data_IF_581227838951
#
_entry.id   IF_581227838951
#
_cell.length_a   1.000
_cell.length_b   1.000
_cell.length_c   1.000
_cell.angle_alpha   90.00
_cell.angle_beta   90.00
_cell.angle_gamma   90.00
#
_symmetry.space_group_name_H-M   'P 1'
#
loop_
_entity.id
_entity.type
_entity.pdbx_description
1 polymer ?
#
# COMPACT_ATOMS: atom_id res chain seq x y z
N UNK A 1 -16.13 -1.72 -19.31
CA UNK A 1 -15.25 -2.00 -18.41
C UNK A 1 -15.36 -1.50 -17.40
N UNK A 2 -15.72 -1.62 -16.29
CA UNK A 2 -15.60 -1.14 -14.49
C UNK A 2 -14.43 -1.78 -14.65
N UNK A 3 -13.59 -0.76 -13.74
CA UNK A 3 -12.66 -0.32 -12.98
C UNK A 3 -12.74 -1.44 -11.61
N UNK A 4 -12.37 -2.61 -10.91
CA UNK A 4 -12.81 -3.23 -9.59
C UNK A 4 -12.14 -1.64 -8.66
N UNK A 5 -12.72 -1.64 -7.38
CA UNK A 5 -12.48 -1.02 -6.08
C UNK A 5 -11.08 -1.46 -5.71
N UNK A 6 -10.51 -1.01 -4.97
CA UNK A 6 -8.98 -1.00 -4.15
C UNK A 6 -9.33 -2.50 -3.20
N UNK A 7 -10.51 -2.72 -3.02
CA UNK A 7 -10.74 -3.93 -2.81
C UNK A 7 -10.58 -5.26 -3.25
N UNK A 8 -10.84 -5.18 -4.58
CA UNK A 8 -10.28 -6.54 -5.00
C UNK A 8 -9.28 -6.68 -6.05
N UNK A 9 -8.13 -5.65 -5.20
CA UNK A 9 -6.66 -6.02 -5.44
C UNK A 9 -6.39 -6.90 -4.22
N UNK A 10 -6.40 -8.03 -4.52
CA UNK A 10 -6.13 -9.46 -3.87
C UNK A 10 -5.77 -10.44 -4.10
N UNK A 11 -4.58 -11.01 -4.19
CA UNK A 11 -4.14 -12.51 -4.44
C UNK A 11 -5.21 -13.20 -4.74
N UNK A 12 -5.60 -13.66 -3.57
CA UNK A 12 -7.12 -14.37 -3.86
C UNK A 12 -7.53 -14.73 -4.92
N UNK A 13 -8.11 -13.24 -5.53
CA UNK A 13 -9.30 -13.31 -6.98
C UNK A 13 -7.93 -13.31 -8.04
N UNK A 14 -6.62 -12.72 -8.00
CA UNK A 14 -5.28 -13.16 -9.19
C UNK A 14 -5.39 -14.91 -9.61
N UNK A 15 -5.21 -15.26 -8.19
CA UNK A 15 -4.65 -16.66 -8.46
C UNK A 15 -6.01 -18.19 -8.17
N UNK A 16 -7.34 -17.15 -9.23
CA UNK A 16 -7.97 -18.11 -8.98
C UNK A 16 -8.31 -19.23 -10.03
N UNK A 17 -8.47 -20.83 -10.12
CA UNK A 17 -7.58 -21.64 -11.31
C UNK A 17 -8.90 -21.36 -12.67
N UNK A 18 -7.73 -21.81 -13.72
CA UNK A 18 -8.51 -22.00 -14.85
C UNK A 18 -7.90 -20.76 -15.76
N UNK A 19 -7.28 -19.69 -14.88
CA UNK A 19 -7.22 -18.58 -15.72
C UNK A 19 -8.26 -17.45 -15.72
N UNK A 20 -9.42 -18.35 -14.91
CA UNK A 20 -10.85 -17.75 -14.78
C UNK A 20 -11.23 -16.13 -14.55
N UNK A 21 -9.83 -15.69 -13.92
CA UNK A 21 -9.84 -14.14 -13.97
C UNK A 21 -8.78 -13.16 -14.35
N UNK A 22 -8.16 -14.05 -15.75
CA UNK A 22 -7.04 -13.53 -16.66
C UNK A 22 -7.85 -11.93 -17.27
N UNK A 23 -7.23 -11.09 -17.58
CA UNK A 23 -7.95 -10.34 -18.26
C UNK A 23 -8.90 -9.14 -17.14
N UNK A 24 -8.77 -9.29 -16.00
CA UNK A 24 -9.42 -8.48 -14.66
C UNK A 24 -8.52 -7.58 -14.91
N UNK A 25 -9.43 -6.01 -14.86
CA UNK A 25 -8.58 -5.20 -14.20
C UNK A 25 -9.04 -4.15 -12.74
N UNK A 26 -8.53 -3.62 -12.43
CA UNK A 26 -8.29 -3.06 -10.98
C UNK A 26 -7.12 -1.88 -10.64
N UNK A 27 -7.90 -1.07 -9.86
CA UNK A 27 -6.31 0.05 -9.42
C UNK A 27 -6.47 -0.37 -8.53
N UNK A 28 -5.13 0.41 -7.79
CA UNK A 28 -4.64 0.26 -6.88
C UNK A 28 -3.05 1.06 -6.61
N UNK A 29 -2.84 1.70 -5.20
CA UNK A 29 -2.15 2.36 -5.08
C UNK A 29 -0.17 2.21 -5.10
N UNK A 30 -0.26 0.88 -4.88
CA UNK A 30 1.28 -0.08 -4.53
C UNK A 30 0.93 -1.66 -4.87
N UNK A 31 2.03 -2.26 -5.10
CA UNK A 31 2.42 -3.56 -5.07
C UNK A 31 2.00 -4.36 -4.15
N UNK A 32 1.52 -5.62 -4.23
CA UNK A 32 1.66 -6.77 -3.09
C UNK A 32 3.14 -6.76 -2.55
N UNK A 33 3.83 -7.16 -1.78
CA UNK A 33 4.33 -7.03 -1.37
C UNK A 33 5.77 -8.47 -1.83
N UNK A 34 6.82 -8.57 -2.37
CA UNK A 34 7.71 -9.62 -3.14
C UNK A 34 8.61 -9.69 -2.98
N UNK A 35 9.56 -11.05 -2.70
CA UNK A 35 10.70 -10.96 -2.78
C UNK A 35 11.70 -10.96 -4.33
N UNK A 36 10.78 -11.01 -5.02
CA UNK A 36 11.43 -10.44 -6.74
C UNK A 36 11.93 -9.24 -6.66
N UNK A 37 11.19 -8.12 -6.01
CA UNK A 37 11.12 -7.06 -6.39
C UNK A 37 12.05 -5.65 -5.25
N UNK A 38 11.68 -6.36 -3.74
CA UNK A 38 11.74 -5.27 -2.63
C UNK A 38 12.79 -4.81 -2.93
N UNK A 39 13.36 -3.79 -1.98
CA UNK A 39 14.33 -3.14 -1.65
C UNK A 39 14.91 -3.98 -0.37
N UNK A 40 16.28 -3.52 -0.04
CA UNK A 40 16.94 -4.43 1.30
C UNK A 40 16.03 -4.30 2.27
N UNK A 41 15.45 -3.01 2.54
CA UNK A 41 14.16 -3.07 4.03
C UNK A 41 13.31 -4.02 4.21
N UNK A 42 12.35 -3.89 2.78
CA UNK A 42 11.48 -4.72 2.71
C UNK A 42 11.19 -6.39 2.54
N UNK A 43 12.82 -6.40 2.16
CA UNK A 43 12.90 -8.10 1.68
C UNK A 43 13.77 -8.46 3.44
N UNK A 44 13.91 -7.78 4.10
CA UNK A 44 14.63 -7.84 5.60
C UNK A 44 13.18 -8.07 6.06
N UNK A 45 11.54 -7.37 6.29
CA UNK A 45 10.84 -7.11 6.73
C UNK A 45 9.98 -8.44 6.65
N UNK A 46 9.67 -9.19 5.24
CA UNK A 46 9.08 -9.61 5.01
C UNK A 46 9.96 -11.37 5.39
N UNK A 47 11.26 -11.43 6.00
CA UNK A 47 11.76 -12.42 6.19
C UNK A 47 11.40 -12.27 7.57
N UNK A 48 11.51 -11.53 8.18
CA UNK A 48 10.62 -10.89 9.26
C UNK A 48 9.52 -11.88 9.72
N UNK A 49 8.77 -11.06 8.86
CA UNK A 49 7.10 -11.43 8.84
C UNK A 49 7.11 -13.07 8.75
N UNK A 50 7.54 -13.54 7.41
CA UNK A 50 7.54 -15.04 6.92
C UNK A 50 7.97 -16.03 8.83
N UNK A 51 9.32 -15.56 9.22
CA UNK A 51 9.84 -16.36 10.30
C UNK A 51 8.99 -15.95 11.58
N UNK A 52 8.20 -15.12 11.91
CA UNK A 52 7.10 -14.88 12.71
C UNK A 52 5.64 -15.37 12.55
N UNK A 53 5.37 -15.33 11.63
CA UNK A 53 4.11 -15.68 11.43
C UNK A 53 3.91 -16.76 10.46
N UNK A 54 4.84 -17.48 9.67
CA UNK A 54 4.88 -18.80 9.31
C UNK A 54 4.10 -18.66 7.65
N UNK A 55 3.89 -17.96 7.40
CA UNK A 55 3.65 -17.01 6.16
C UNK A 55 3.87 -16.07 5.31
N UNK A 56 3.51 -15.78 3.86
CA UNK A 56 4.11 -14.61 3.26
C UNK A 56 3.10 -13.65 3.63
N UNK A 57 3.81 -12.37 3.78
CA UNK A 57 2.68 -11.05 4.41
C UNK A 57 2.09 -11.17 2.76
N UNK A 58 1.00 -10.60 2.78
CA UNK A 58 -0.35 -9.92 1.96
C UNK A 58 -0.08 -8.46 1.74
N UNK A 59 -1.34 -8.24 0.84
CA UNK A 59 -1.52 -6.78 0.56
C UNK A 59 -2.19 -5.94 2.25
N UNK A 60 -2.87 -7.13 3.04
CA UNK A 60 -3.73 -6.69 3.90
C UNK A 60 -1.97 -6.23 5.57
N UNK A 61 -1.27 -7.14 5.19
CA UNK A 61 0.29 -6.82 6.05
C UNK A 61 0.70 -5.63 5.64
N UNK A 62 1.10 -5.29 4.36
CA UNK A 62 1.61 -4.11 3.45
C UNK A 62 0.89 -2.98 4.45
N UNK A 63 -0.69 -3.11 4.17
CA UNK A 63 -1.16 -2.13 4.79
C UNK A 63 -1.23 -1.63 6.26
N UNK A 64 -1.04 -2.67 7.19
CA UNK A 64 -1.02 -3.13 8.51
C UNK A 64 0.29 -2.48 8.67
N UNK A 65 1.30 -2.93 7.97
CA UNK A 65 2.62 -1.83 8.38
C UNK A 65 2.69 -0.70 8.19
N UNK A 66 2.11 0.02 6.93
CA UNK A 66 1.87 1.15 6.41
C UNK A 66 1.74 1.97 7.85
N UNK A 67 0.09 2.06 8.17
CA UNK A 67 -0.57 2.68 9.04
C UNK A 67 0.69 2.71 10.51
N UNK A 68 1.19 1.28 10.80
CA UNK A 68 1.71 1.63 11.78
C UNK A 68 3.04 2.82 11.59
N UNK A 69 3.29 2.65 10.50
CA UNK A 69 4.86 3.08 10.32
C UNK A 69 4.37 5.32 10.30
N UNK A 70 3.21 5.48 9.54
CA UNK A 70 2.83 6.70 9.68
C UNK A 70 2.46 7.16 10.90
N UNK A 71 1.77 6.59 11.76
CA UNK A 71 1.07 6.58 13.06
C UNK A 71 2.66 6.75 14.40
N UNK A 72 3.42 5.72 14.27
CA UNK A 72 4.77 6.42 15.20
C UNK A 72 5.88 7.36 14.30
N UNK A 73 5.56 7.99 13.32
CA UNK A 73 6.12 8.55 12.98
C UNK A 73 5.07 10.20 13.22
N UNK A 74 3.57 9.89 13.45
CA UNK A 74 3.26 11.10 13.55
C UNK A 74 3.32 11.11 15.07
N UNK A 75 3.30 10.07 16.23
CA UNK A 75 3.54 9.87 17.74
C UNK A 75 4.59 10.82 18.05
N UNK A 76 5.98 10.67 17.09
CA UNK A 76 7.24 11.25 17.56
C UNK A 76 7.11 12.49 16.77
N UNK A 77 6.42 12.86 16.01
CA UNK A 77 6.06 14.37 15.77
C UNK A 77 5.65 15.34 16.94
N UNK A 78 4.63 14.57 17.10
CA UNK A 78 3.51 15.02 18.31
C UNK A 78 4.29 15.33 19.60
N UNK A 79 4.93 14.70 20.10
CA UNK A 79 6.15 14.47 21.26
C UNK A 79 5.61 13.85 22.36
N UNK A 80 5.76 14.03 23.64
CA UNK A 80 6.09 13.41 24.79
C UNK A 80 4.13 14.03 25.30
N UNK A 81 3.74 15.36 25.30
CA UNK A 81 2.68 16.44 25.20
C UNK A 81 1.72 15.69 24.38
N UNK A 82 1.36 14.64 24.25
CA UNK A 82 0.08 14.02 23.59
C UNK A 82 -0.88 14.09 23.89
N UNK A 83 -1.91 14.97 22.83
CA UNK A 83 -3.35 15.34 22.83
C UNK A 83 -3.92 15.01 21.34
N UNK A 84 -4.76 15.01 21.37
CA UNK A 84 -5.63 15.04 19.80
C UNK A 84 -5.25 16.08 19.21
N UNK A 85 -5.18 16.98 19.29
CA UNK A 85 -4.51 18.07 18.33
C UNK A 85 -3.46 18.10 17.82
N UNK A 86 -2.52 17.80 18.90
CA UNK A 86 -1.17 17.39 18.63
C UNK A 86 -0.64 16.41 17.60
N UNK A 87 -1.47 15.32 17.60
CA UNK A 87 -1.22 14.53 17.47
C UNK A 87 -2.03 14.40 15.44
N UNK A 88 -3.24 15.45 15.60
CA UNK A 88 -3.34 15.78 14.23
C UNK A 88 -2.63 16.76 13.49
N UNK A 89 -2.24 17.33 14.17
CA UNK A 89 -1.37 18.28 13.71
C UNK A 89 0.05 17.76 13.42
N UNK A 90 0.63 16.47 14.04
CA UNK A 90 1.57 15.84 13.41
C UNK A 90 1.10 15.42 11.90
N UNK A 91 0.36 14.42 11.82
CA UNK A 91 -0.65 13.78 10.72
C UNK A 91 -0.51 14.37 9.76
N UNK A 92 -1.08 15.55 9.71
CA UNK A 92 -1.45 16.92 9.01
C UNK A 92 -0.11 17.72 8.52
N UNK A 93 0.75 17.17 9.08
CA UNK A 93 2.55 17.41 8.60
C UNK A 93 3.67 17.17 7.77
N UNK A 94 2.79 15.57 7.88
CA UNK A 94 3.81 14.49 6.67
C UNK A 94 3.33 14.96 5.37
N UNK A 95 4.20 14.92 5.07
CA UNK A 95 3.68 15.77 3.33
C UNK A 95 4.54 14.85 2.08
N UNK A 96 5.87 14.20 2.68
CA UNK A 96 6.71 13.34 1.87
C UNK A 96 6.33 11.91 2.64
N UNK A 97 5.60 10.84 2.75
CA UNK A 97 5.88 9.65 2.98
C UNK A 97 5.22 8.97 1.89
N UNK A 98 6.57 8.47 1.51
CA UNK A 98 6.76 7.56 0.60
C UNK A 98 6.45 6.32 0.77
N UNK A 99 5.67 5.14 -0.06
CA UNK A 99 5.26 3.66 0.44
C UNK A 99 5.97 3.24 0.12
N UNK A 100 6.40 1.90 1.29
CA UNK A 100 8.10 0.97 0.96
C UNK A 100 7.60 0.20 -0.21
N UNK A 101 6.47 0.19 -0.72
CA UNK A 101 5.43 -1.15 -1.51
C UNK A 101 5.07 -0.72 -3.02
N UNK A 102 5.88 0.89 -3.14
CA UNK A 102 5.58 1.35 -4.70
C UNK A 102 6.38 2.50 -4.41
N UNK A 103 5.94 3.61 -5.83
CA UNK A 103 6.03 4.60 -6.14
C UNK A 103 5.35 6.46 -5.63
N UNK A 104 4.07 5.59 -5.10
CA UNK A 104 2.98 6.98 -4.20
C UNK A 104 3.77 7.36 -3.15
N UNK A 105 3.55 8.66 -3.51
CA UNK A 105 3.74 10.03 -1.76
C UNK A 105 2.74 9.66 -1.19
N UNK A 106 2.48 9.92 0.12
CA UNK A 106 1.26 10.32 0.41
C UNK A 106 1.78 11.83 1.48
N UNK A 107 1.01 12.39 1.51
CA UNK A 107 0.37 13.76 1.99
C UNK A 107 -0.82 14.91 2.57
N UNK A 108 -0.48 15.26 3.73
CA UNK A 108 -1.58 15.23 4.19
C UNK A 108 -1.57 16.68 4.91
N UNK A 109 -2.96 17.68 4.68
CA UNK A 109 -2.51 19.28 5.24
C UNK A 109 -4.05 19.29 5.98
N UNK A 110 -4.04 20.32 6.93
CA UNK A 110 -5.78 20.63 7.59
C UNK A 110 -7.13 20.88 6.14
N UNK A 111 -6.59 20.78 4.57
CA UNK A 111 -7.76 20.92 4.10
C UNK A 111 -7.77 19.63 3.22
N UNK A 112 -6.90 18.69 3.15
CA UNK A 112 -6.61 17.63 2.29
C UNK A 112 -6.25 16.38 3.53
N UNK A 113 -6.88 15.58 4.01
CA UNK A 113 -7.16 14.38 4.89
C UNK A 113 -7.01 13.27 4.17
N UNK A 114 -6.93 13.54 2.53
CA UNK A 114 -7.00 11.78 1.87
C UNK A 114 -5.51 11.88 1.40
N UNK A 115 -4.58 10.65 2.11
CA UNK A 115 -3.09 11.42 1.81
C UNK A 115 -2.68 11.06 0.17
N UNK A 116 -3.19 10.26 -0.47
CA UNK A 116 -3.20 9.92 -2.18
C UNK A 116 -4.75 10.12 -2.55
N UNK A 117 -4.34 10.63 -4.13
CA UNK A 117 -5.23 11.19 -4.70
C UNK A 117 -4.55 10.15 -6.42
N UNK A 118 -3.54 8.87 -6.24
CA UNK A 118 -3.76 8.57 -7.27
C UNK A 118 -3.30 7.09 -7.53
N UNK A 119 -3.69 6.54 -8.20
CA UNK A 119 -3.80 4.48 -8.22
C UNK A 119 -3.32 4.49 -9.53
N UNK A 120 -2.14 3.30 -9.49
CA UNK A 120 -2.22 2.83 -10.83
C UNK A 120 -2.81 1.57 -11.49
N UNK A 121 -3.01 1.20 -12.70
CA UNK A 121 -4.03 0.09 -13.26
C UNK A 121 -3.19 -1.17 -13.11
N UNK A 122 -4.36 -2.06 -13.02
CA UNK A 122 -3.32 -3.66 -12.87
C UNK A 122 -4.01 -4.05 -13.35
N UNK A 123 -3.42 -5.22 -14.35
CA UNK A 123 -4.51 -6.40 -14.83
C UNK A 123 -3.96 -7.91 -14.17
N UNK A 124 -4.62 -8.82 -13.83
CA UNK A 124 -4.76 -10.14 -13.69
C UNK A 124 -3.76 -10.99 -14.92
N UNK A 125 -2.45 -11.33 -14.81
CA UNK A 125 -1.97 -12.22 -16.07
C UNK A 125 -1.22 -13.54 -15.23
N UNK A 126 -1.49 -14.42 -15.66
CA UNK A 126 -1.26 -15.79 -15.04
C UNK A 126 -1.42 -16.36 -13.78
N UNK A 127 -2.91 -15.36 -13.17
CA UNK A 127 -2.62 -15.62 -11.93
C UNK A 127 -2.47 -14.36 -10.81
N UNK A 128 -1.51 -13.36 -11.47
CA UNK A 128 -1.20 -12.67 -10.50
C UNK A 128 -1.40 -11.18 -11.56
N UNK A 129 -1.20 -9.90 -10.57
CA UNK A 129 -1.43 -8.28 -10.61
C UNK A 129 -0.18 -8.40 -11.45
N UNK A 130 -0.26 -7.32 -12.61
CA UNK A 130 0.87 -7.02 -13.26
C UNK A 130 0.31 -5.24 -13.65
N UNK A 131 1.14 -4.63 -13.09
CA UNK A 131 0.78 -2.90 -13.70
C UNK A 131 0.71 -3.11 -15.05
N UNK A 132 0.01 -2.43 -16.20
CA UNK A 132 -0.02 -2.22 -17.25
C UNK A 132 0.70 -1.38 -17.73
N UNK A 133 1.01 -0.18 -17.11
CA UNK A 133 1.73 0.96 -17.56
C UNK A 133 1.99 1.82 -16.17
N UNK A 134 3.25 2.73 -16.39
CA UNK A 134 3.39 3.91 -15.40
C UNK A 134 2.65 4.71 -15.34
N UNK A 135 1.06 4.78 -15.61
CA UNK A 135 0.44 6.07 -15.68
C UNK A 135 -0.27 5.96 -14.46
N UNK A 136 0.36 7.17 -14.06
CA UNK A 136 -0.80 7.80 -12.51
C UNK A 136 -2.21 7.99 -13.22
N UNK A 137 -3.26 7.78 -12.49
CA UNK A 137 -4.79 7.97 -12.63
C UNK A 137 -5.31 9.07 -11.32
N UNK A 138 -5.71 9.88 -11.42
CA UNK A 138 -6.01 10.29 -10.67
C UNK A 138 -7.65 10.59 -10.08
N UNK A 139 -7.74 11.10 -8.94
CA UNK A 139 -9.34 10.55 -8.75
C UNK A 139 -9.95 11.84 -7.69
#
# INVERSE_FOLDING_TARGET
>A
MQPGQVASFHPVIASQPDGVTDGFYTFAQFDTPSKANCSPEICDWIDTYESTFGNLPNIGSAYGYMYMDITARALEIAGRELTTDSFLNALESINDYKIPFGDTVLSWSPEKHLGANVAYLFEVQNGTFIQTDNKEYTY
#
